data_IF_752374992017
#
_entry.id   IF_752374992017
#
_cell.length_a   1.000
_cell.length_b   1.000
_cell.length_c   1.000
_cell.angle_alpha   90.00
_cell.angle_beta   90.00
_cell.angle_gamma   90.00
#
_symmetry.space_group_name_H-M   'P 1'
#
loop_
_entity.id
_entity.type
_entity.pdbx_description
1 polymer ?
#
# COMPACT_ATOMS: atom_id res chain seq x y z
N UNK A 1 25.23 -81.74 -39.39
CA UNK A 1 26.03 -81.10 -38.12
C UNK A 1 26.17 -79.73 -38.00
N UNK A 2 25.97 -79.55 -37.16
CA UNK A 2 25.64 -78.20 -36.50
C UNK A 2 27.45 -77.45 -36.42
N UNK A 3 27.97 -76.78 -37.29
CA UNK A 3 29.34 -76.21 -36.64
C UNK A 3 29.33 -75.51 -35.30
N UNK A 4 30.57 -75.94 -34.49
CA UNK A 4 30.95 -75.67 -32.95
C UNK A 4 30.46 -74.33 -33.28
N UNK A 5 30.08 -73.36 -32.52
CA UNK A 5 30.18 -72.06 -31.87
C UNK A 5 31.71 -71.85 -31.72
N UNK A 6 32.26 -70.94 -32.49
CA UNK A 6 33.68 -70.21 -32.07
C UNK A 6 33.41 -69.80 -30.59
N UNK A 7 34.65 -70.45 -29.55
CA UNK A 7 34.17 -69.97 -28.05
C UNK A 7 34.87 -68.26 -28.08
N UNK A 8 33.96 -67.57 -27.61
CA UNK A 8 34.01 -66.53 -27.20
C UNK A 8 34.86 -65.95 -26.47
N UNK A 9 36.02 -64.76 -26.78
CA UNK A 9 36.89 -64.30 -25.92
C UNK A 9 36.56 -64.15 -24.52
N UNK A 10 37.92 -64.48 -23.62
CA UNK A 10 36.81 -63.68 -22.72
C UNK A 10 37.31 -62.41 -22.49
N UNK A 11 35.62 -61.88 -22.45
CA UNK A 11 35.49 -60.54 -22.19
C UNK A 11 36.56 -59.35 -21.33
N UNK A 12 36.80 -57.95 -21.70
CA UNK A 12 38.19 -57.65 -20.97
C UNK A 12 37.37 -57.34 -20.03
N UNK A 13 37.96 -56.61 -18.76
CA UNK A 13 37.78 -55.50 -17.83
C UNK A 13 37.90 -54.14 -18.13
N UNK A 14 36.62 -53.14 -17.92
CA UNK A 14 37.31 -51.39 -18.00
C UNK A 14 36.58 -51.46 -17.04
N UNK A 15 37.26 -49.73 -16.40
CA UNK A 15 36.70 -49.37 -15.72
C UNK A 15 35.79 -47.89 -16.39
N UNK A 16 34.79 -47.95 -15.53
CA UNK A 16 33.78 -46.64 -15.68
C UNK A 16 34.28 -45.91 -14.80
N UNK A 17 34.92 -44.30 -14.96
CA UNK A 17 34.74 -43.51 -13.82
C UNK A 17 33.95 -42.10 -14.06
N UNK A 18 33.49 -41.88 -12.83
CA UNK A 18 32.60 -40.75 -12.90
C UNK A 18 33.09 -39.49 -12.46
N UNK A 19 33.06 -38.30 -12.94
CA UNK A 19 33.37 -36.98 -12.62
C UNK A 19 32.04 -36.10 -12.18
N UNK A 20 31.83 -35.59 -11.87
CA UNK A 20 31.30 -34.24 -11.32
C UNK A 20 31.24 -33.66 -10.21
N UNK A 21 30.91 -32.23 -10.30
CA UNK A 21 30.87 -31.73 -8.91
C UNK A 21 29.46 -31.63 -8.56
N UNK A 22 28.82 -31.46 -7.30
CA UNK A 22 27.79 -31.79 -6.17
C UNK A 22 26.62 -32.32 -7.04
N UNK A 23 27.05 -33.42 -7.32
CA UNK A 23 26.38 -34.78 -7.52
C UNK A 23 27.27 -35.89 -6.97
N UNK A 24 26.72 -37.06 -7.73
CA UNK A 24 27.42 -38.68 -7.49
C UNK A 24 26.69 -39.57 -7.95
N UNK A 25 27.36 -40.61 -8.50
CA UNK A 25 27.34 -41.68 -8.96
C UNK A 25 26.48 -42.88 -8.08
N UNK A 26 25.64 -43.74 -8.97
CA UNK A 26 24.99 -44.87 -8.03
C UNK A 26 24.85 -46.08 -8.40
N UNK A 27 25.80 -47.34 -8.62
CA UNK A 27 25.42 -48.28 -9.16
C UNK A 27 25.52 -49.51 -7.64
N UNK A 28 24.06 -50.54 -8.61
CA UNK A 28 23.79 -51.21 -7.46
C UNK A 28 22.92 -50.58 -6.11
N UNK A 29 22.36 -49.22 -6.42
CA UNK A 29 21.97 -48.96 -4.93
C UNK A 29 23.35 -47.82 -4.12
N UNK A 30 24.55 -48.20 -4.36
CA UNK A 30 25.68 -47.70 -3.76
C UNK A 30 26.42 -46.65 -4.31
N UNK A 31 27.08 -45.50 -3.86
CA UNK A 31 27.22 -44.86 -4.09
C UNK A 31 28.86 -45.22 -4.63
N UNK A 32 29.25 -44.53 -5.77
CA UNK A 32 30.75 -45.22 -6.61
C UNK A 32 31.42 -43.84 -6.83
N UNK A 33 33.07 -43.99 -7.21
CA UNK A 33 33.41 -42.98 -8.14
C UNK A 33 33.55 -43.91 -9.34
N UNK A 34 33.40 -45.13 -9.46
CA UNK A 34 34.12 -45.83 -10.23
C UNK A 34 33.41 -47.71 -10.19
N UNK A 35 33.14 -47.93 -11.50
CA UNK A 35 33.02 -49.45 -11.55
C UNK A 35 33.72 -50.17 -12.03
N UNK A 36 33.99 -51.10 -12.27
CA UNK A 36 34.25 -52.51 -13.17
C UNK A 36 33.66 -53.15 -14.07
N UNK A 37 33.74 -52.86 -15.06
CA UNK A 37 32.31 -53.83 -16.10
C UNK A 37 33.39 -54.68 -17.17
N UNK A 38 32.89 -56.05 -16.99
CA UNK A 38 33.36 -57.18 -18.52
C UNK A 38 32.95 -56.34 -19.64
N UNK A 39 33.62 -56.36 -20.88
CA UNK A 39 32.96 -56.07 -22.01
C UNK A 39 32.02 -56.88 -22.76
N UNK A 40 31.84 -57.75 -22.31
CA UNK A 40 31.18 -59.12 -22.93
C UNK A 40 29.68 -59.19 -22.49
N UNK A 41 29.63 -57.85 -21.34
CA UNK A 41 27.85 -57.31 -21.28
C UNK A 41 27.22 -56.40 -21.66
N UNK A 42 26.17 -56.79 -22.59
CA UNK A 42 26.01 -55.77 -23.77
C UNK A 42 25.22 -54.07 -23.38
N UNK A 43 25.56 -54.00 -21.80
CA UNK A 43 25.25 -52.70 -21.70
C UNK A 43 25.51 -52.82 -19.86
N UNK A 44 25.93 -51.49 -19.73
CA UNK A 44 25.95 -51.01 -18.01
C UNK A 44 24.98 -50.30 -17.37
N UNK A 45 24.13 -50.53 -16.50
CA UNK A 45 23.32 -49.22 -15.83
C UNK A 45 23.20 -49.13 -14.78
N UNK A 46 23.55 -47.76 -14.78
CA UNK A 46 23.74 -46.83 -13.17
C UNK A 46 22.64 -45.54 -13.42
N UNK A 47 23.29 -45.03 -11.98
CA UNK A 47 21.91 -43.42 -11.92
C UNK A 47 23.16 -42.49 -11.55
N UNK A 48 22.80 -41.05 -11.97
CA UNK A 48 23.57 -39.86 -11.79
C UNK A 48 22.70 -39.12 -10.89
N UNK A 49 22.83 -38.42 -10.33
CA UNK A 49 22.23 -37.32 -9.21
C UNK A 49 22.93 -36.11 -8.65
N UNK A 50 22.16 -35.07 -8.90
CA UNK A 50 22.43 -34.18 -8.02
C UNK A 50 22.65 -34.11 -6.31
N UNK A 51 23.53 -33.51 -5.58
CA UNK A 51 23.13 -33.72 -4.08
C UNK A 51 21.89 -32.58 -3.80
N UNK A 52 20.71 -33.41 -3.60
CA UNK A 52 19.57 -32.92 -3.56
C UNK A 52 19.18 -31.94 -1.83
N UNK A 53 19.93 -32.45 -1.04
CA UNK A 53 19.85 -31.07 0.23
C UNK A 53 20.81 -29.91 0.26
N UNK A 54 21.65 -30.29 -0.70
CA UNK A 54 21.99 -28.67 -0.95
C UNK A 54 21.68 -27.86 -2.54
N UNK A 55 20.39 -28.64 -2.91
CA UNK A 55 19.84 -27.65 -3.49
C UNK A 55 20.10 -28.32 -5.16
N UNK A 56 20.96 -29.25 -5.80
CA UNK A 56 21.14 -29.42 -6.98
C UNK A 56 20.68 -31.10 -7.63
N UNK A 57 20.31 -30.92 -8.93
CA UNK A 57 19.86 -31.56 -9.79
C UNK A 57 20.49 -31.99 -10.34
N UNK A 58 21.00 -33.17 -11.37
CA UNK A 58 21.45 -33.34 -12.58
C UNK A 58 21.25 -32.64 -13.73
N UNK A 59 22.07 -32.13 -14.43
CA UNK A 59 22.08 -31.40 -15.62
C UNK A 59 22.17 -32.23 -16.96
N UNK A 60 23.54 -32.09 -16.93
CA UNK A 60 23.63 -32.91 -18.16
C UNK A 60 24.63 -34.25 -18.03
N UNK A 61 25.27 -35.20 -18.63
CA UNK A 61 26.05 -36.08 -18.77
C UNK A 61 26.63 -36.49 -20.26
N UNK A 62 27.69 -37.04 -20.00
CA UNK A 62 28.15 -37.26 -21.82
C UNK A 62 29.34 -38.00 -20.86
N UNK A 63 29.57 -39.30 -22.21
CA UNK A 63 30.41 -40.73 -21.63
C UNK A 63 31.98 -40.14 -22.76
N UNK A 64 32.89 -40.61 -22.55
CA UNK A 64 34.12 -40.33 -23.49
C UNK A 64 34.42 -41.29 -24.35
N UNK A 65 33.58 -42.55 -24.20
CA UNK A 65 33.26 -43.35 -25.52
C UNK A 65 32.15 -44.31 -25.26
N UNK A 66 31.98 -45.12 -26.27
CA UNK A 66 30.35 -45.65 -25.93
C UNK A 66 29.02 -45.02 -26.24
N UNK A 67 27.99 -45.66 -26.31
CA UNK A 67 26.89 -45.24 -26.44
C UNK A 67 25.88 -44.75 -24.79
N UNK A 68 25.89 -43.55 -24.50
CA UNK A 68 25.21 -43.03 -23.44
C UNK A 68 23.93 -42.87 -23.57
N UNK A 69 22.63 -44.05 -23.24
CA UNK A 69 21.31 -43.52 -23.14
C UNK A 69 20.77 -42.51 -21.51
N UNK A 70 19.92 -41.86 -21.57
CA UNK A 70 19.49 -40.92 -20.10
C UNK A 70 17.77 -41.36 -20.20
N UNK A 71 17.60 -41.90 -19.38
CA UNK A 71 16.34 -41.68 -18.92
C UNK A 71 16.09 -41.44 -17.55
N UNK A 72 15.72 -40.31 -17.19
CA UNK A 72 15.58 -39.39 -15.95
C UNK A 72 16.75 -39.36 -15.23
N UNK A 73 17.27 -40.23 -14.13
CA UNK A 73 18.64 -40.46 -13.34
C UNK A 73 19.20 -41.31 -13.60
N UNK A 74 18.37 -42.40 -14.52
CA UNK A 74 18.96 -43.69 -15.22
C UNK A 74 19.82 -43.39 -16.73
N UNK A 75 21.26 -44.44 -16.57
CA UNK A 75 21.56 -44.36 -17.58
C UNK A 75 22.13 -45.51 -17.97
N UNK A 76 22.28 -45.66 -19.14
CA UNK A 76 22.85 -47.18 -19.88
C UNK A 76 23.72 -46.55 -21.18
N UNK A 77 24.98 -47.15 -20.43
CA UNK A 77 26.17 -47.41 -21.03
C UNK A 77 26.19 -48.58 -22.28
N UNK A 78 26.41 -48.70 -23.59
CA UNK A 78 27.10 -49.76 -24.35
C UNK A 78 27.72 -49.28 -25.03
N UNK A 79 28.23 -50.40 -25.77
CA UNK A 79 29.33 -50.16 -27.30
C UNK A 79 30.60 -49.59 -26.68
N UNK A 80 31.03 -50.13 -25.37
CA UNK A 80 32.34 -49.99 -25.10
C UNK A 80 33.23 -50.60 -25.02
N UNK A 81 34.86 -50.37 -25.27
CA UNK A 81 35.76 -51.55 -25.39
C UNK A 81 37.26 -51.25 -24.51
N UNK A 82 37.21 -49.89 -23.83
CA UNK A 82 37.82 -49.47 -23.13
C UNK A 82 37.49 -48.86 -22.27
N UNK A 83 38.04 -48.20 -21.01
CA UNK A 83 38.47 -47.50 -19.90
C UNK A 83 37.14 -46.10 -20.60
N UNK A 84 36.11 -45.79 -19.54
CA UNK A 84 35.38 -44.86 -20.47
C UNK A 84 35.34 -44.11 -18.97
N UNK A 85 35.10 -42.32 -19.15
CA UNK A 85 34.62 -41.61 -18.50
C UNK A 85 33.60 -40.92 -18.56
N UNK A 86 32.94 -40.79 -17.49
CA UNK A 86 31.51 -40.36 -17.45
C UNK A 86 31.55 -38.90 -17.07
N UNK A 87 31.27 -37.86 -17.39
CA UNK A 87 31.51 -36.85 -16.99
C UNK A 87 30.00 -36.23 -16.85
N UNK A 88 29.81 -35.84 -15.88
CA UNK A 88 27.94 -35.28 -15.68
C UNK A 88 28.29 -33.55 -14.72
N UNK A 89 26.89 -32.72 -14.96
CA UNK A 89 27.17 -31.49 -15.05
C UNK A 89 25.76 -31.81 -13.85
N UNK A 90 26.01 -30.60 -12.86
CA UNK A 90 24.41 -30.53 -11.98
C UNK A 90 24.37 -28.64 -11.80
N UNK A 91 22.94 -28.47 -11.36
CA UNK A 91 22.33 -27.35 -11.59
C UNK A 91 21.59 -27.48 -10.60
N UNK A 92 21.65 -26.11 -9.95
CA UNK A 92 20.41 -25.54 -8.48
C UNK A 92 18.92 -26.23 -9.30
N UNK A 93 18.19 -26.66 -8.35
CA UNK A 93 16.96 -26.91 -8.86
C UNK A 93 15.98 -25.49 -8.49
N UNK A 94 14.88 -25.66 -9.12
CA UNK A 94 14.01 -24.23 -9.39
C UNK A 94 12.71 -25.26 -8.95
N UNK A 95 12.73 -24.05 -7.71
CA UNK A 95 11.43 -23.87 -6.69
C UNK A 95 10.15 -23.10 -7.09
N UNK A 96 8.49 -23.94 -7.07
CA UNK A 96 7.59 -22.97 -7.83
C UNK A 96 7.05 -22.38 -6.15
N UNK A 97 6.69 -21.29 -5.97
CA UNK A 97 6.00 -20.39 -5.72
C UNK A 97 4.54 -19.86 -6.12
N UNK A 98 3.66 -19.96 -5.67
CA UNK A 98 2.22 -19.85 -5.83
C UNK A 98 1.65 -18.97 -5.20
N UNK A 99 0.99 -18.14 -5.90
CA UNK A 99 0.44 -16.58 -4.94
C UNK A 99 -1.16 -16.57 -5.45
N UNK A 100 -1.40 -16.90 -3.77
CA UNK A 100 -3.08 -17.03 -3.88
C UNK A 100 -3.34 -15.80 -3.53
N UNK A 101 -4.29 -15.37 -3.90
CA UNK A 101 -5.22 -14.13 -2.92
C UNK A 101 -6.34 -14.58 -3.26
N UNK A 102 -7.43 -14.51 -1.77
CA UNK A 102 -8.91 -14.59 -1.49
C UNK A 102 -9.73 -14.82 -2.69
N UNK A 103 -10.42 -15.74 -2.98
CA UNK A 103 -11.43 -15.40 -4.50
C UNK A 103 -12.38 -14.13 -4.65
N UNK A 104 -11.99 -13.02 -4.09
CA UNK A 104 -13.56 -12.12 -3.97
C UNK A 104 -13.34 -11.70 -5.77
N UNK A 105 -14.10 -11.98 -6.35
CA UNK A 105 -14.51 -11.87 -7.92
C UNK A 105 -13.92 -10.62 -8.88
N UNK A 106 -13.16 -10.43 -8.56
CA UNK A 106 -12.37 -9.00 -9.51
C UNK A 106 -10.71 -9.17 -9.31
N UNK A 107 -10.71 -10.08 -8.69
CA UNK A 107 -9.00 -10.13 -8.07
C UNK A 107 -8.15 -10.52 -9.20
N UNK A 108 -7.25 -9.41 -10.24
CA UNK A 108 -6.53 -9.59 -10.93
C UNK A 108 -5.23 -10.35 -10.63
N UNK A 109 -5.17 -12.30 -10.50
CA UNK A 109 -4.51 -12.62 -9.82
C UNK A 109 -2.38 -12.32 -10.76
N UNK A 110 -1.73 -12.32 -9.29
CA UNK A 110 -0.34 -12.40 -10.02
C UNK A 110 -0.21 -13.64 -10.76
N UNK A 111 0.87 -13.63 -12.22
CA UNK A 111 1.16 -14.54 -12.67
C UNK A 111 1.77 -15.63 -11.62
N UNK A 112 1.14 -16.68 -11.73
CA UNK A 112 1.76 -17.72 -11.07
C UNK A 112 2.12 -19.27 -11.60
N UNK A 113 2.85 -19.84 -11.50
CA UNK A 113 3.84 -20.13 -10.45
C UNK A 113 4.78 -18.88 -11.05
N UNK A 114 5.78 -18.42 -9.76
CA UNK A 114 7.21 -17.91 -9.97
C UNK A 114 8.28 -18.95 -9.61
N UNK A 115 9.26 -18.85 -10.78
CA UNK A 115 9.83 -20.08 -10.47
C UNK A 115 11.26 -19.06 -10.20
N UNK A 116 11.72 -19.76 -9.01
CA UNK A 116 12.83 -19.37 -7.62
C UNK A 116 13.93 -20.38 -7.84
N UNK A 117 14.88 -19.77 -7.92
CA UNK A 117 16.43 -21.03 -7.70
C UNK A 117 16.51 -21.39 -6.37
N UNK A 118 16.38 -22.33 -5.92
CA UNK A 118 17.00 -23.26 -4.48
C UNK A 118 17.51 -21.79 -3.83
N UNK A 119 17.42 -21.98 -2.83
CA UNK A 119 17.88 -20.85 -1.73
C UNK A 119 18.58 -19.72 -2.28
N UNK A 120 17.50 -18.61 -2.93
CA UNK A 120 17.29 -17.53 -3.62
C UNK A 120 15.82 -16.90 -2.95
N UNK A 121 15.44 -16.44 -2.67
CA UNK A 121 14.68 -15.33 -2.27
C UNK A 121 13.42 -15.30 -2.96
N UNK A 122 12.30 -15.31 -3.30
CA UNK A 122 11.23 -14.94 -3.65
C UNK A 122 11.11 -13.31 -4.01
N UNK A 123 10.83 -12.66 -5.33
CA UNK A 123 10.43 -11.54 -5.16
C UNK A 123 9.09 -11.13 -4.58
N UNK A 124 8.70 -9.96 -3.77
CA UNK A 124 7.11 -10.03 -3.30
C UNK A 124 6.43 -9.48 -5.11
N UNK A 125 5.38 -10.23 -5.22
CA UNK A 125 4.47 -9.54 -6.25
C UNK A 125 3.54 -8.50 -6.59
N UNK A 126 3.87 -8.09 -7.42
CA UNK A 126 2.93 -6.94 -7.80
C UNK A 126 1.34 -7.26 -8.09
N UNK A 127 0.74 -6.49 -6.73
CA UNK A 127 -0.50 -6.54 -6.73
C UNK A 127 -1.31 -5.59 -7.36
N UNK A 128 -2.15 -5.20 -7.88
CA UNK A 128 -3.32 -4.17 -8.84
C UNK A 128 -4.98 -4.78 -8.67
N UNK A 129 -5.31 -3.64 -7.42
CA UNK A 129 -7.09 -3.43 -7.24
C UNK A 129 -7.05 -1.93 -7.30
N UNK A 130 -8.33 -1.38 -7.92
CA UNK A 130 -8.20 -0.18 -7.47
C UNK A 130 -8.83 -0.30 -5.97
N UNK A 131 -8.20 0.77 -5.15
CA UNK A 131 -9.23 1.10 -3.62
C UNK A 131 -8.40 -0.06 -2.37
N UNK A 132 -7.44 -1.20 -2.80
CA UNK A 132 -7.46 -2.20 -2.13
C UNK A 132 -5.48 -2.34 -2.56
N UNK A 133 -5.00 -3.12 -1.53
CA UNK A 133 -3.56 -3.40 -1.44
C UNK A 133 -3.72 -4.98 -0.66
N UNK A 134 -2.17 -5.50 -1.03
CA UNK A 134 -1.98 -6.36 -0.33
C UNK A 134 -0.77 -6.11 0.55
N UNK A 135 -1.35 -5.81 2.50
CA UNK A 135 -0.78 -5.70 2.69
C UNK A 135 0.73 -6.66 3.23
N UNK A 136 0.36 -7.84 3.71
CA UNK A 136 0.90 -9.54 3.92
C UNK A 136 1.00 -10.26 3.04
N UNK A 137 1.80 -11.68 3.13
CA UNK A 137 1.45 -12.64 2.43
C UNK A 137 1.95 -13.39 3.78
N UNK A 138 1.45 -14.64 3.49
CA UNK A 138 1.38 -15.73 4.76
C UNK A 138 1.48 -16.98 4.15
N UNK A 139 2.03 -17.77 4.81
CA UNK A 139 2.49 -19.19 4.68
C UNK A 139 1.31 -19.98 4.58
N UNK A 140 -0.10 -19.66 4.88
CA UNK A 140 -1.13 -20.50 5.65
C UNK A 140 -2.49 -19.80 5.05
N UNK A 141 -3.47 -20.56 5.11
CA UNK A 141 -4.73 -19.52 4.13
C UNK A 141 -5.45 -19.20 5.69
N UNK A 142 -5.11 -19.29 6.49
CA UNK A 142 -5.86 -18.77 7.88
C UNK A 142 -5.20 -17.66 8.15
N UNK A 143 -4.41 -17.27 7.43
CA UNK A 143 -3.22 -15.70 7.49
C UNK A 143 -2.39 -15.46 9.19
N UNK A 144 -2.41 -16.69 9.54
CA UNK A 144 -1.78 -16.37 11.18
C UNK A 144 -0.26 -16.61 10.67
N UNK A 145 0.76 -16.82 10.13
CA UNK A 145 2.12 -16.58 9.91
C UNK A 145 2.31 -15.99 8.25
N UNK A 146 2.64 -14.53 8.71
CA UNK A 146 3.30 -13.34 7.49
C UNK A 146 4.95 -13.80 7.45
N UNK A 147 4.87 -14.42 6.36
CA UNK A 147 6.09 -14.53 5.26
C UNK A 147 7.03 -13.95 4.74
N UNK A 148 8.48 -13.80 5.22
CA UNK A 148 9.29 -13.38 5.25
C UNK A 148 9.91 -12.93 3.89
N UNK A 149 9.75 -12.26 2.96
CA UNK A 149 10.26 -12.13 1.54
C UNK A 149 11.94 -12.54 1.74
N UNK A 150 12.97 -12.31 2.94
CA UNK A 150 14.17 -12.34 2.70
C UNK A 150 14.49 -13.98 3.03
N UNK A 151 13.62 -15.02 3.66
CA UNK A 151 13.75 -16.42 3.15
C UNK A 151 14.36 -16.80 1.99
N UNK A 152 15.15 -17.80 2.31
CA UNK A 152 15.23 -18.83 0.76
C UNK A 152 14.98 -19.27 0.17
N UNK A 153 14.29 -19.45 -0.42
CA UNK A 153 13.04 -20.58 -1.02
C UNK A 153 13.78 -21.86 -1.13
N UNK A 154 13.48 -23.14 -0.23
CA UNK A 154 14.51 -24.69 -0.39
C UNK A 154 13.12 -25.95 -0.71
N UNK A 155 12.38 -25.31 -0.73
CA UNK A 155 11.05 -26.19 -1.50
C UNK A 155 9.73 -25.18 -2.11
N UNK A 156 9.28 -25.86 -2.41
CA UNK A 156 7.96 -25.41 -3.22
C UNK A 156 6.85 -25.02 -2.15
N UNK A 157 6.42 -23.92 -2.20
CA UNK A 157 5.34 -22.89 -1.85
C UNK A 157 4.06 -22.41 -2.29
N UNK A 158 3.10 -21.88 -1.29
CA UNK A 158 1.68 -21.48 -1.30
C UNK A 158 1.99 -20.36 -0.75
N UNK A 159 1.72 -19.08 -1.35
CA UNK A 159 1.75 -17.99 -0.19
C UNK A 159 0.43 -17.32 -0.35
N UNK A 160 -0.34 -16.87 0.61
CA UNK A 160 -1.68 -16.40 0.80
C UNK A 160 -1.75 -14.81 1.06
N UNK A 161 -2.37 -14.48 0.11
CA UNK A 161 -2.30 -12.74 0.09
C UNK A 161 -4.51 -12.38 0.90
N UNK A 162 -4.18 -11.60 1.46
CA UNK A 162 -5.81 -11.00 1.67
C UNK A 162 -5.68 -9.08 1.15
N UNK A 163 -6.60 -9.43 0.28
CA UNK A 163 -6.94 -7.83 0.09
C UNK A 163 -7.75 -6.98 1.15
N UNK A 164 -6.76 -5.66 1.36
CA UNK A 164 -7.57 -4.96 2.50
C UNK A 164 -7.83 -3.71 1.55
N UNK A 165 -8.87 -2.88 2.42
CA UNK A 165 -9.41 -1.50 1.75
C UNK A 165 -8.47 -0.25 2.08
N UNK A 166 -7.84 0.26 1.17
CA UNK A 166 -6.99 1.12 1.43
C UNK A 166 -8.11 2.40 2.34
N UNK A 167 -7.51 3.38 3.16
CA UNK A 167 -8.09 3.91 3.87
C UNK A 167 -6.81 5.39 4.16
N UNK A 168 -8.11 6.12 3.97
CA UNK A 168 -7.37 7.54 3.49
C UNK A 168 -7.63 8.70 5.07
N UNK A 169 -7.00 9.65 5.04
CA UNK A 169 -7.47 11.07 5.81
C UNK A 169 -7.76 11.62 5.18
N UNK A 170 -9.09 12.77 5.92
CA UNK A 170 -9.54 13.54 5.67
C UNK A 170 -9.11 14.78 7.07
N UNK A 171 -8.30 15.35 6.09
CA UNK A 171 -7.60 16.40 7.41
C UNK A 171 -8.41 17.94 7.18
N UNK A 172 -9.17 18.34 8.41
CA UNK A 172 -10.01 19.62 8.32
C UNK A 172 -8.94 20.86 9.09
N UNK A 173 -8.90 21.85 8.34
CA UNK A 173 -8.08 23.12 8.45
C UNK A 173 -8.84 24.40 8.76
N UNK A 174 -8.60 24.97 9.71
CA UNK A 174 -9.59 26.18 10.51
C UNK A 174 -8.10 27.21 11.02
N UNK A 175 -7.97 28.23 10.23
CA UNK A 175 -6.90 29.14 10.49
C UNK A 175 -5.34 28.67 10.92
N UNK A 176 -5.32 27.51 9.73
CA UNK A 176 -3.85 27.05 9.88
C UNK A 176 -3.87 25.95 10.71
N UNK A 177 -4.06 25.68 11.31
CA UNK A 177 -4.71 24.79 12.48
C UNK A 177 -5.22 23.69 11.99
N UNK A 178 -4.62 22.60 12.34
CA UNK A 178 -6.13 21.41 12.53
C UNK A 178 -6.96 21.48 13.52
N UNK A 179 -8.14 21.67 13.09
CA UNK A 179 -9.60 21.39 13.29
C UNK A 179 -9.81 19.88 13.57
N UNK A 180 -9.81 18.80 12.73
CA UNK A 180 -10.65 17.62 12.91
C UNK A 180 -9.85 16.96 11.87
N UNK A 181 -9.85 15.22 12.16
CA UNK A 181 -9.00 14.74 10.94
C UNK A 181 -10.06 13.48 11.38
N UNK A 182 -10.29 12.31 10.35
CA UNK A 182 -10.84 11.36 10.38
C UNK A 182 -10.54 10.25 8.97
N UNK A 183 -10.13 8.94 9.47
CA UNK A 183 -9.93 8.20 8.49
C UNK A 183 -11.41 7.53 7.68
N UNK A 184 -11.16 7.76 6.34
CA UNK A 184 -12.58 6.95 5.24
C UNK A 184 -12.03 5.92 4.38
N UNK A 185 -12.58 4.63 4.19
CA UNK A 185 -12.39 3.94 3.58
C UNK A 185 -12.22 3.89 1.97
N UNK A 186 -11.41 3.82 1.22
CA UNK A 186 -11.71 3.82 -0.32
C UNK A 186 -13.30 3.61 -0.71
N UNK A 187 -13.88 4.70 -1.39
CA UNK A 187 -14.33 4.95 -2.17
C UNK A 187 -15.76 5.06 -1.22
N UNK A 188 -15.77 5.51 0.18
CA UNK A 188 -17.17 5.85 0.85
C UNK A 188 -16.72 7.19 0.67
N UNK A 189 -17.65 7.68 1.65
CA UNK A 189 -18.07 9.67 1.92
C UNK A 189 -17.78 9.99 3.21
N UNK A 190 -17.44 11.19 3.54
CA UNK A 190 -16.85 11.64 4.63
C UNK A 190 -18.36 12.37 5.21
N UNK A 191 -18.12 12.31 6.63
CA UNK A 191 -19.12 12.86 7.23
C UNK A 191 -18.01 13.99 8.07
N UNK A 192 -18.89 15.85 7.77
CA UNK A 192 -18.52 16.51 8.11
C UNK A 192 -18.23 16.98 9.45
N UNK A 193 -17.40 17.50 10.39
CA UNK A 193 -17.39 17.79 11.39
C UNK A 193 -18.33 18.71 11.72
N UNK A 194 -19.03 19.16 13.18
CA UNK A 194 -19.33 20.23 13.43
C UNK A 194 -18.78 21.59 12.77
N UNK A 195 -19.36 22.45 12.15
CA UNK A 195 -18.93 23.70 11.72
C UNK A 195 -18.11 24.36 12.91
N UNK A 196 -17.14 25.07 12.72
CA UNK A 196 -16.36 25.70 13.49
C UNK A 196 -16.92 27.16 14.14
N UNK A 197 -16.67 28.35 14.64
CA UNK A 197 -17.18 29.33 15.07
C UNK A 197 -16.16 30.07 14.95
N UNK A 198 -16.23 31.34 14.25
CA UNK A 198 -14.98 32.34 14.84
C UNK A 198 -16.03 33.64 14.86
N UNK A 199 -15.04 34.74 15.64
CA UNK A 199 -15.77 35.28 16.27
C UNK A 199 -16.25 36.86 14.63
N UNK A 200 -17.13 37.26 14.56
CA UNK A 200 -17.37 38.13 13.84
C UNK A 200 -17.55 37.87 12.23
N UNK A 201 -17.05 36.55 12.18
CA UNK A 201 -17.47 35.91 11.05
C UNK A 201 -18.53 34.18 11.02
N UNK A 202 -19.13 34.08 9.72
CA UNK A 202 -20.06 33.08 9.23
C UNK A 202 -19.33 32.27 8.58
N UNK A 203 -19.22 31.03 9.22
CA UNK A 203 -18.47 29.81 8.43
C UNK A 203 -19.46 29.49 6.67
N UNK A 204 -18.69 29.98 5.95
CA UNK A 204 -19.12 29.80 4.41
C UNK A 204 -19.36 28.80 4.11
N UNK A 205 -18.40 27.70 4.22
CA UNK A 205 -18.34 25.92 3.75
C UNK A 205 -16.61 25.57 3.85
N UNK A 206 -16.19 24.12 3.31
CA UNK A 206 -15.20 23.88 3.62
C UNK A 206 -14.67 23.69 1.92
N UNK A 207 -13.43 24.16 1.61
CA UNK A 207 -12.60 23.87 0.43
C UNK A 207 -11.91 23.20 0.23
N UNK A 208 -11.16 22.67 -1.14
CA UNK A 208 -9.73 22.08 -1.08
C UNK A 208 -8.54 22.39 -1.63
N UNK A 209 -8.85 23.61 -1.52
CA UNK A 209 -7.72 24.52 -1.41
C UNK A 209 -7.45 25.79 -0.37
N UNK A 210 -6.15 26.07 -0.32
CA UNK A 210 -6.21 26.94 0.99
C UNK A 210 -6.76 28.48 0.73
N UNK A 211 -6.92 29.17 -0.65
CA UNK A 211 -7.39 29.83 -0.69
C UNK A 211 -9.15 30.27 -0.72
N UNK A 212 -9.03 28.93 -1.02
CA UNK A 212 -10.90 28.77 -0.76
C UNK A 212 -11.66 28.80 -1.69
N UNK A 213 -10.98 28.67 -2.67
CA UNK A 213 -12.25 28.48 -4.51
C UNK A 213 -12.72 27.83 -4.95
N UNK A 214 -12.20 26.65 -4.87
CA UNK A 214 -12.70 24.87 -4.67
C UNK A 214 -14.04 24.34 -3.50
N UNK A 215 -14.99 24.91 -3.33
CA UNK A 215 -15.97 24.16 -2.25
C UNK A 215 -15.64 22.65 -2.71
N UNK A 216 -15.58 22.39 -1.51
CA UNK A 216 -15.76 20.54 -0.94
C UNK A 216 -16.99 19.97 -1.00
N UNK A 217 -16.85 18.98 -2.14
CA UNK A 217 -17.76 18.49 -2.22
C UNK A 217 -17.74 16.96 -2.05
N UNK A 218 -18.84 16.81 -0.52
CA UNK A 218 -18.84 16.19 0.39
C UNK A 218 -19.35 14.59 -0.26
N UNK A 219 -20.57 14.58 -1.33
CA UNK A 219 -20.99 13.82 -2.30
C UNK A 219 -19.86 12.74 -2.52
N UNK A 220 -19.02 13.27 -2.88
CA UNK A 220 -18.23 12.94 -3.74
C UNK A 220 -17.47 11.79 -3.08
N UNK A 221 -17.18 10.46 -3.32
CA UNK A 221 -16.34 9.53 -2.70
C UNK A 221 -14.81 9.86 -2.25
N UNK A 222 -13.76 9.45 -1.23
CA UNK A 222 -12.80 9.81 -1.18
C UNK A 222 -12.38 8.71 -1.45
N UNK A 223 -10.99 8.97 -2.39
CA UNK A 223 -9.88 7.84 -3.20
C UNK A 223 -8.75 8.49 -2.83
N UNK A 224 -7.95 9.32 -1.84
CA UNK A 224 -6.97 10.01 -1.72
C UNK A 224 -7.14 10.81 -0.26
N UNK A 225 -5.66 10.99 0.07
CA UNK A 225 -5.93 11.79 1.22
C UNK A 225 -6.32 13.09 0.88
N UNK A 226 -7.14 13.67 1.51
CA UNK A 226 -7.92 15.16 1.05
C UNK A 226 -7.48 16.04 2.52
N UNK A 227 -7.05 17.39 2.20
CA UNK A 227 -6.99 18.96 3.24
C UNK A 227 -8.09 19.30 2.67
N UNK A 228 -9.02 19.91 3.78
CA UNK A 228 -10.10 20.91 3.47
C UNK A 228 -9.62 22.16 4.49
N UNK A 229 -10.24 23.34 3.82
CA UNK A 229 -9.77 24.73 4.58
C UNK A 229 -11.45 25.17 5.31
N UNK A 230 -11.44 25.68 6.13
CA UNK A 230 -12.40 26.60 6.37
C UNK A 230 -12.76 27.98 6.03
N UNK A 231 -13.85 28.02 4.70
CA UNK A 231 -13.86 29.73 4.85
C UNK A 231 -14.49 30.21 5.21
N UNK A 232 -14.66 31.76 5.86
CA UNK A 232 -15.00 32.92 6.35
C UNK A 232 -15.77 33.65 5.60
N UNK A 233 -16.99 34.31 6.19
CA UNK A 233 -17.94 35.28 5.50
C UNK A 233 -17.92 36.46 6.49
N UNK A 234 -17.33 37.86 6.17
CA UNK A 234 -17.53 38.84 7.70
C UNK A 234 -19.09 38.52 7.88
N UNK A 235 -19.23 38.44 9.01
CA UNK A 235 -20.54 38.70 9.62
C UNK A 235 -21.23 40.04 9.38
N UNK A 236 -22.08 40.20 8.56
CA UNK A 236 -23.21 41.46 8.19
C UNK A 236 -24.00 41.33 9.96
N UNK A 237 -23.41 42.23 10.48
CA UNK A 237 -24.48 42.69 12.00
C UNK A 237 -25.84 43.44 11.21
N UNK A 238 -26.77 42.97 11.94
CA UNK A 238 -27.96 44.02 12.15
C UNK A 238 -28.25 44.65 12.52
N UNK A 239 -27.41 44.48 14.33
CA UNK A 239 -27.29 45.48 15.23
C UNK A 239 -26.00 45.16 15.48
N UNK A 240 -25.77 46.85 16.63
CA UNK A 240 -24.47 46.73 17.25
C UNK A 240 -24.55 47.11 18.85
N UNK A 241 -24.03 46.59 19.61
CA UNK A 241 -24.17 47.21 21.11
C UNK A 241 -23.04 48.15 21.18
N UNK A 242 -23.34 49.61 21.94
CA UNK A 242 -22.32 50.79 22.44
C UNK A 242 -22.44 50.58 23.28
N UNK A 243 -21.35 51.16 23.86
CA UNK A 243 -21.17 50.87 25.39
C UNK A 243 -20.12 52.45 25.55
N UNK A 244 -20.42 53.71 25.21
CA UNK A 244 -19.75 54.72 25.57
C UNK A 244 -18.61 54.98 26.86
N UNK A 245 -18.87 54.02 27.64
CA UNK A 245 -17.88 54.55 29.36
C UNK A 245 -17.05 52.68 28.94
N UNK A 246 -17.36 51.71 28.95
CA UNK A 246 -16.98 50.93 28.85
C UNK A 246 -16.17 49.80 27.81
N UNK A 247 -17.08 50.38 26.09
CA UNK A 247 -16.53 49.97 25.06
C UNK A 247 -15.13 49.93 24.26
N UNK A 248 -14.68 49.41 23.69
CA UNK A 248 -13.91 49.63 22.86
C UNK A 248 -13.90 49.62 21.25
N UNK A 249 -13.50 50.61 20.33
CA UNK A 249 -14.06 50.38 18.85
C UNK A 249 -12.98 48.95 18.28
N UNK A 250 -12.20 48.38 19.21
CA UNK A 250 -12.00 47.07 18.55
C UNK A 250 -12.39 46.02 18.89
N UNK A 251 -13.42 46.37 19.76
CA UNK A 251 -14.83 45.12 19.79
C UNK A 251 -15.62 44.86 18.78
N UNK A 252 -16.49 43.41 18.72
CA UNK A 252 -17.07 43.57 17.65
C UNK A 252 -18.44 43.93 17.52
N UNK A 253 -18.85 44.81 18.59
CA UNK A 253 -19.86 45.03 18.79
C UNK A 253 -20.89 44.05 18.86
N UNK A 254 -20.96 42.72 18.89
CA UNK A 254 -22.40 41.80 18.80
C UNK A 254 -22.55 41.39 19.71
N UNK A 255 -22.60 41.75 21.42
CA UNK A 255 -22.85 41.94 22.32
C UNK A 255 -22.65 42.93 23.49
N UNK A 256 -23.31 42.68 24.35
CA UNK A 256 -23.43 44.32 25.78
C UNK A 256 -22.26 44.27 25.98
N UNK A 257 -21.18 42.87 26.40
CA UNK A 257 -19.95 42.66 26.86
C UNK A 257 -18.82 42.76 26.09
N UNK A 258 -19.02 43.28 24.77
CA UNK A 258 -18.32 43.42 23.51
C UNK A 258 -18.56 44.82 22.99
N UNK A 259 -18.94 45.66 23.82
CA UNK A 259 -20.20 46.97 22.65
C UNK A 259 -18.59 47.38 22.30
N UNK A 260 -18.58 48.55 20.99
CA UNK A 260 -17.98 49.37 20.21
C UNK A 260 -18.25 50.65 21.56
N UNK A 261 -17.25 51.89 21.49
CA UNK A 261 -16.63 52.71 22.22
C UNK A 261 -17.49 54.08 21.57
N UNK A 262 -17.19 54.00 20.08
CA UNK A 262 -17.98 55.52 19.38
C UNK A 262 -18.91 54.98 18.74
N UNK A 263 -19.84 56.11 18.46
CA UNK A 263 -21.33 55.84 17.52
C UNK A 263 -21.28 55.37 16.13
N UNK A 264 -19.69 56.31 15.63
CA UNK A 264 -18.74 56.50 14.55
C UNK A 264 -18.73 54.87 13.86
N UNK A 265 -17.83 54.36 14.88
CA UNK A 265 -17.67 52.49 14.53
C UNK A 265 -18.61 51.84 14.65
N UNK A 266 -20.30 52.04 15.38
CA UNK A 266 -21.15 51.51 15.34
C UNK A 266 -21.90 52.07 13.85
N UNK A 267 -21.62 52.71 13.39
CA UNK A 267 -22.45 53.02 12.07
C UNK A 267 -21.58 52.49 11.27
N UNK A 268 -20.13 52.42 11.25
CA UNK A 268 -19.41 51.60 10.64
C UNK A 268 -19.53 50.35 10.62
N UNK A 269 -19.85 49.32 11.47
CA UNK A 269 -20.02 48.00 11.66
C UNK A 269 -21.78 47.60 10.93
N UNK A 270 -22.51 48.69 10.98
CA UNK A 270 -23.55 48.85 10.02
C UNK A 270 -23.97 49.09 8.89
N UNK A 271 -22.81 49.87 8.47
CA UNK A 271 -22.77 50.17 6.96
C UNK A 271 -23.32 49.34 6.19
N UNK A 272 -23.26 47.96 5.47
CA UNK A 272 -23.57 47.37 4.56
C UNK A 272 -25.27 46.35 5.22
N UNK A 273 -25.34 46.61 6.32
CA UNK A 273 -26.72 46.38 6.92
C UNK A 273 -28.41 46.67 6.39
N UNK A 274 -29.01 45.90 6.22
CA UNK A 274 -30.79 46.87 6.00
C UNK A 274 -31.33 47.07 6.59
N UNK A 275 -30.72 46.58 7.92
CA UNK A 275 -31.44 46.68 9.07
C UNK A 275 -30.82 47.28 10.40
N UNK A 276 -30.50 48.10 10.75
CA UNK A 276 -29.69 49.26 11.43
C UNK A 276 -30.26 49.18 13.00
N UNK A 277 -30.01 48.58 13.86
CA UNK A 277 -30.45 48.97 15.10
C UNK A 277 -28.95 48.87 16.18
N UNK A 278 -28.69 49.90 16.78
CA UNK A 278 -27.74 50.33 17.87
C UNK A 278 -28.63 50.26 19.33
N UNK A 279 -27.97 49.12 19.95
CA UNK A 279 -28.34 49.15 21.33
C UNK A 279 -27.22 49.53 22.80
N UNK A 280 -27.78 50.57 23.12
CA UNK A 280 -27.18 51.70 23.50
C UNK A 280 -27.09 50.97 24.98
N UNK A 281 -25.95 50.61 25.71
CA UNK A 281 -25.91 49.93 27.13
C UNK A 281 -24.87 50.99 28.12
N UNK A 282 -24.55 52.00 28.18
CA UNK A 282 -24.07 53.09 28.98
C UNK A 282 -24.33 54.37 28.08
N UNK A 283 -24.27 55.52 28.81
CA UNK A 283 -23.99 56.61 28.32
C UNK A 283 -23.06 56.94 27.31
N UNK A 284 -23.51 57.24 26.41
CA UNK A 284 -22.80 58.18 24.65
C UNK A 284 -22.31 59.71 24.92
N UNK A 285 -20.99 60.05 24.59
CA UNK A 285 -20.86 61.64 24.38
C UNK A 285 -21.08 61.31 22.77
N UNK A 286 -22.23 61.99 21.99
CA UNK A 286 -22.34 62.28 20.54
C UNK A 286 -21.84 64.03 20.73
N UNK A 287 -20.44 64.10 19.93
CA UNK A 287 -20.14 65.23 19.63
C UNK A 287 -20.49 66.07 18.70
N UNK A 288 -20.57 67.27 18.70
CA UNK A 288 -20.99 68.42 17.65
C UNK A 288 -20.92 68.45 16.43
N UNK A 289 -20.38 66.84 15.81
CA UNK A 289 -20.21 66.83 14.30
C UNK A 289 -20.98 65.21 14.23
N UNK A 290 -21.02 64.66 14.77
CA UNK A 290 -21.53 62.98 15.08
C UNK A 290 -23.12 62.95 14.82
N UNK A 291 -23.88 63.90 13.58
CA UNK A 291 -24.96 63.76 13.19
C UNK A 291 -25.33 62.57 12.79
N UNK A 292 -25.82 61.31 13.23
CA UNK A 292 -26.90 60.42 12.05
C UNK A 292 -28.24 60.71 11.40
N UNK A 293 -27.70 61.15 10.60
CA UNK A 293 -29.17 61.28 10.00
C UNK A 293 -30.00 60.37 9.61
N UNK A 294 -30.79 60.15 9.53
CA UNK A 294 -31.89 59.50 9.92
C UNK A 294 -32.88 59.24 8.63
N UNK A 295 -32.61 60.01 7.90
CA UNK A 295 -33.28 60.30 6.25
C UNK A 295 -32.79 59.61 5.45
N UNK A 296 -31.64 58.91 5.26
CA UNK A 296 -31.37 58.09 4.52
C UNK A 296 -31.39 56.68 4.83
N UNK A 297 -31.90 56.69 5.91
CA UNK A 297 -32.46 55.25 6.73
C UNK A 297 -33.68 55.25 7.30
N UNK A 298 -35.12 55.26 6.34
CA UNK A 298 -36.16 55.43 7.07
C UNK A 298 -36.38 54.41 8.07
N UNK A 299 -35.78 53.08 8.05
CA UNK A 299 -36.30 51.98 8.89
C UNK A 299 -35.41 52.10 9.75
N UNK A 300 -34.42 52.77 10.11
CA UNK A 300 -33.20 52.83 11.10
C UNK A 300 -33.90 53.39 12.36
N UNK A 301 -33.62 53.01 13.44
CA UNK A 301 -34.05 52.81 15.06
C UNK A 301 -32.80 53.20 15.48
N UNK A 302 -32.67 54.09 17.00
CA UNK A 302 -31.86 53.35 18.29
C UNK A 302 -32.80 53.30 19.35
N UNK A 303 -32.38 52.05 19.79
CA UNK A 303 -33.76 51.14 20.68
C UNK A 303 -32.53 51.14 21.66
N UNK A 304 -33.32 51.50 23.16
CA UNK A 304 -32.07 51.25 24.63
C UNK A 304 -33.00 49.90 24.89
N UNK A 305 -31.76 49.24 25.65
CA UNK A 305 -31.82 47.98 25.97
C UNK A 305 -32.93 48.25 27.36
N UNK A 306 -33.71 46.40 26.96
CA UNK A 306 -34.65 46.96 28.33
C UNK A 306 -33.49 46.58 29.69
N UNK A 307 -34.29 47.20 30.67
CA UNK A 307 -33.59 47.55 32.05
C UNK A 307 -32.79 48.80 32.40
N UNK A 308 -32.22 49.78 31.21
CA UNK A 308 -31.80 50.88 31.64
C UNK A 308 -33.09 51.99 32.18
N UNK A 309 -32.27 52.30 33.36
CA UNK A 309 -33.53 53.57 33.93
C UNK A 309 -32.61 54.78 33.73
N UNK A 310 -33.58 55.62 33.27
CA UNK A 310 -32.54 56.81 32.76
C UNK A 310 -32.22 57.65 34.48
#
# INVERSE_FOLDING_TARGET
PTEPSEPTEPGKTVTVTFRGENGYAKYHGQKVASIEVNTNEPYVEFGLYGVAENGFELDTASASAGTLVRAENVFILSDFDEDVTVDFTTRYRTMQVNFVISPNANAMYVDTPVSVTWGQPVPVPETRRVGSHVSNWYTDAAYTQVYDFSTPVTTNLTLYGKWETNVYTVTYIVDGEVYYSTQVDHGEYVTNPKNPTKNNYVFDGWYTDEACTQLFDRNQSIKADVTVYAAWAEAKLNYVYLDGKNGDDSNSGMTASYGVKTFARAKELLADSAYKVIYITSMVTVGDTQVWDLSEYPDAGVTRAEGYKS
#
